data_IF_906284982959
#
_entry.id   IF_906284982959
#
_cell.length_a   1.000
_cell.length_b   1.000
_cell.length_c   1.000
_cell.angle_alpha   90.00
_cell.angle_beta   90.00
_cell.angle_gamma   90.00
#
_symmetry.space_group_name_H-M   'P 1'
#
loop_
_entity.id
_entity.type
_entity.pdbx_description
1 polymer ?
#
# COMPACT_ATOMS: atom_id res chain seq x y z
N UNK A 1 -11.23 -8.24 -12.84
CA UNK A 1 -10.36 -8.61 -12.59
C UNK A 1 -10.51 -8.72 -11.13
N UNK A 2 -10.02 -9.48 -9.79
CA UNK A 2 -10.18 -9.65 -8.70
C UNK A 2 -9.89 -7.98 -8.00
N UNK A 3 -10.42 -8.30 -6.77
CA UNK A 3 -9.85 -6.69 -6.27
C UNK A 3 -9.82 -7.02 -5.15
N UNK A 4 -8.23 -6.41 -4.60
CA UNK A 4 -7.38 -7.47 -3.00
C UNK A 4 -7.78 -6.31 -2.18
N UNK A 5 -8.23 -6.25 -1.18
CA UNK A 5 -7.70 -5.68 0.38
C UNK A 5 -7.35 -6.13 1.56
N UNK A 6 -6.31 -5.37 1.79
CA UNK A 6 -5.37 -5.93 2.55
C UNK A 6 -5.30 -4.75 3.86
N UNK A 7 -5.49 -5.51 5.34
CA UNK A 7 -6.39 -5.05 6.54
C UNK A 7 -4.77 -5.09 7.21
N UNK A 8 -4.36 -3.43 7.19
CA UNK A 8 -3.33 -3.11 7.69
C UNK A 8 -2.50 -2.40 6.94
N UNK A 9 -1.85 -1.48 7.48
CA UNK A 9 -0.64 -1.04 6.88
C UNK A 9 0.65 -0.61 7.47
N UNK A 10 0.68 -2.27 8.32
CA UNK A 10 2.55 -2.09 8.52
C UNK A 10 3.36 -2.79 7.34
N UNK A 11 4.14 -2.76 7.30
CA UNK A 11 5.95 -2.69 6.31
C UNK A 11 5.04 -4.19 5.74
N UNK A 12 5.01 -5.36 6.33
CA UNK A 12 4.66 -6.09 5.18
C UNK A 12 3.21 -6.08 4.85
N UNK A 13 2.27 -5.71 5.26
CA UNK A 13 1.42 -5.38 4.61
C UNK A 13 1.59 -4.26 3.23
N UNK A 14 2.07 -3.33 3.14
CA UNK A 14 2.68 -2.11 2.49
C UNK A 14 3.33 -3.33 1.11
N UNK A 15 4.38 -4.13 1.87
CA UNK A 15 4.67 -5.21 0.67
C UNK A 15 4.09 -6.09 -0.46
N UNK A 16 3.34 -6.56 0.52
CA UNK A 16 2.53 -7.41 -0.21
C UNK A 16 1.43 -6.48 -0.81
N UNK A 17 0.97 -5.28 -0.51
CA UNK A 17 0.68 -4.71 -1.59
C UNK A 17 1.10 -4.23 -2.87
N UNK A 18 2.31 -4.07 -2.66
CA UNK A 18 3.21 -3.74 -3.94
C UNK A 18 3.49 -5.05 -4.83
N UNK A 19 3.58 -5.82 -3.92
CA UNK A 19 4.16 -6.87 -4.52
C UNK A 19 2.85 -7.62 -5.72
N UNK A 20 1.22 -7.01 -5.04
CA UNK A 20 0.00 -7.36 -5.78
C UNK A 20 -0.21 -6.50 -6.94
N UNK A 21 0.10 -5.51 -6.57
CA UNK A 21 -0.24 -4.50 -7.46
C UNK A 21 0.75 -4.90 -8.96
N UNK A 22 1.97 -4.95 -8.69
CA UNK A 22 2.79 -5.26 -9.75
C UNK A 22 2.67 -6.03 -10.75
N UNK A 23 1.64 -7.60 -10.08
CA UNK A 23 0.41 -8.60 -10.69
C UNK A 23 -0.43 -7.89 -11.63
N UNK A 24 -0.58 -6.29 -11.66
CA UNK A 24 -1.65 -5.98 -12.43
C UNK A 24 -3.14 -6.23 -11.64
N UNK A 25 -3.01 -6.79 -10.20
CA UNK A 25 -4.36 -6.63 -9.43
C UNK A 25 -4.70 -5.24 -8.59
N UNK A 26 -5.71 -4.61 -8.93
CA UNK A 26 -6.64 -3.78 -7.88
C UNK A 26 -6.22 -4.21 -6.37
N UNK A 27 -5.51 -3.13 -5.92
CA UNK A 27 -5.30 -3.54 -4.17
C UNK A 27 -6.04 -2.31 -3.43
N UNK A 28 -6.26 -2.10 -2.37
CA UNK A 28 -6.70 -1.55 -1.26
C UNK A 28 -6.02 -1.80 -0.38
N UNK A 29 -5.21 -0.78 0.36
CA UNK A 29 -4.40 -0.65 1.95
C UNK A 29 -5.91 -0.20 2.85
N UNK A 30 -6.22 -0.30 3.92
CA UNK A 30 -6.72 -0.43 5.02
C UNK A 30 -6.43 -0.22 5.89
N UNK A 31 -5.88 1.01 6.22
CA UNK A 31 -5.34 1.52 7.84
C UNK A 31 -6.08 2.22 8.44
N UNK A 32 -5.82 2.12 9.89
CA UNK A 32 -6.50 2.25 10.67
C UNK A 32 -7.06 3.98 11.35
N UNK A 33 -6.65 4.71 10.32
CA UNK A 33 -6.95 6.15 10.93
C UNK A 33 -7.11 6.38 9.27
N UNK A 34 -8.05 7.87 9.34
CA UNK A 34 -7.69 8.31 7.75
C UNK A 34 -7.13 9.42 7.73
N UNK A 35 -5.75 9.95 8.95
CA UNK A 35 -4.87 10.61 8.74
C UNK A 35 -3.78 9.82 8.47
N UNK A 36 -3.88 8.47 8.80
CA UNK A 36 -2.71 7.47 8.24
C UNK A 36 -2.95 7.12 6.56
N UNK A 37 -4.35 6.83 6.32
CA UNK A 37 -4.63 6.79 5.14
C UNK A 37 -3.93 7.89 3.77
N UNK A 38 -4.37 8.86 4.79
CA UNK A 38 -4.27 10.22 3.91
C UNK A 38 -2.44 10.20 3.68
N UNK A 39 -1.93 10.13 4.50
CA UNK A 39 -0.45 10.14 4.48
C UNK A 39 0.29 8.81 3.59
N UNK A 40 -0.43 8.09 3.56
CA UNK A 40 0.11 6.92 2.70
C UNK A 40 -0.29 7.29 1.28
N UNK A 41 -1.65 7.67 1.08
CA UNK A 41 -2.06 8.23 -0.54
C UNK A 41 -1.17 9.22 -1.09
N UNK A 42 -0.76 10.32 -0.52
CA UNK A 42 0.28 11.30 -0.50
C UNK A 42 1.70 11.45 -0.73
N UNK A 43 2.42 10.72 0.36
CA UNK A 43 3.53 10.39 0.78
C UNK A 43 3.97 9.11 -0.04
N UNK A 44 3.10 8.01 -0.15
CA UNK A 44 3.67 6.59 0.07
C UNK A 44 4.46 6.28 1.30
N UNK A 45 4.74 4.94 0.89
CA UNK A 45 5.23 4.48 2.08
C UNK A 45 6.73 5.20 2.58
N UNK A 46 6.91 5.11 4.58
CA UNK A 46 7.76 5.37 5.01
C UNK A 46 9.34 5.50 3.91
N UNK A 47 10.33 6.10 3.73
CA UNK A 47 11.71 5.29 2.68
C UNK A 47 12.60 4.72 4.28
N UNK A 48 12.33 4.94 5.75
CA UNK A 48 12.99 4.45 6.61
C UNK A 48 12.59 2.50 6.73
N UNK A 49 11.00 2.54 6.15
CA UNK A 49 10.57 1.18 6.50
C UNK A 49 10.60 0.36 5.00
N UNK A 50 10.41 1.29 3.88
CA UNK A 50 10.73 0.19 2.90
C UNK A 50 11.47 1.00 1.58
N UNK A 51 12.66 1.04 2.11
CA UNK A 51 13.35 1.96 0.91
C UNK A 51 13.90 1.63 -0.32
N UNK A 52 13.33 2.99 -1.56
CA UNK A 52 13.49 2.67 -2.89
C UNK A 52 12.01 2.29 -3.14
N UNK A 53 11.38 1.95 -2.27
CA UNK A 53 9.57 1.19 -2.98
C UNK A 53 8.69 2.71 -3.02
N UNK A 54 8.25 2.94 -4.67
CA UNK A 54 6.95 3.36 -4.67
C UNK A 54 5.48 2.85 -4.60
N UNK A 55 4.69 3.12 -4.18
CA UNK A 55 3.18 2.59 -4.59
C UNK A 55 2.74 2.71 -6.30
N UNK A 56 2.35 1.56 -6.44
CA UNK A 56 2.13 1.71 -7.71
C UNK A 56 0.93 2.17 -7.95
N UNK A 57 0.45 2.90 -8.91
CA UNK A 57 -0.71 3.75 -8.87
C UNK A 57 -2.34 2.68 -8.70
N UNK A 58 -2.08 1.14 -9.09
CA UNK A 58 -3.23 -0.01 -8.38
C UNK A 58 -2.95 0.09 -7.59
N UNK A 59 -2.57 0.37 -6.20
CA UNK A 59 -2.53 0.37 -4.56
C UNK A 59 -3.16 1.18 -4.07
#
# INVERSE_FOLDING_TARGET
MPKVAIIGTTTWGMTLGVVLAHKGLEVRLWARTEKEASKLRDKGPDPHLLPGVTFPPQL
#
